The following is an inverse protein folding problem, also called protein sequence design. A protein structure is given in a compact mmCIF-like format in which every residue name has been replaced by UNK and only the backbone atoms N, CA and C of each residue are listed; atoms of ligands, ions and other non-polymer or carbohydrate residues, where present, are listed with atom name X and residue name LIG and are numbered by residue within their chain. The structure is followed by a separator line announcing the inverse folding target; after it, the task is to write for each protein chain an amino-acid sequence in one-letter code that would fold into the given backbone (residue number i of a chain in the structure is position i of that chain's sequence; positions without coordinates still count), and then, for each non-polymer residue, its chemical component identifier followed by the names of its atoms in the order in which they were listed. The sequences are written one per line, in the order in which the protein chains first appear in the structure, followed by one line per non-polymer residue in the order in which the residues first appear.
data_IF_565747306878
#
_entry.id   IF_565747306878
#
_cell.length_a   1.000
_cell.length_b   1.000
_cell.length_c   1.000
_cell.angle_alpha   90.00
_cell.angle_beta   90.00
_cell.angle_gamma   90.00
#
_symmetry.space_group_name_H-M   'P 1'
#
loop_
_entity.id
_entity.type
_entity.pdbx_description
1 polymer ?
#
# COMPACT_ATOMS: atom_id res chain seq x y z
N UNK A 1 6.81 -13.96 -23.54
CA UNK A 1 6.28 -15.53 -22.19
C UNK A 1 5.02 -14.34 -21.96
N UNK A 2 3.71 -14.87 -21.64
CA UNK A 2 3.30 -14.54 -20.99
C UNK A 2 3.52 -13.82 -19.36
N UNK A 3 3.30 -12.67 -18.46
CA UNK A 3 4.15 -12.46 -17.12
C UNK A 3 3.27 -13.83 -16.11
N UNK A 4 2.15 -14.28 -16.10
CA UNK A 4 1.74 -15.22 -15.32
C UNK A 4 1.36 -16.61 -16.10
N UNK A 5 1.01 -17.35 -15.34
CA UNK A 5 0.19 -18.50 -16.02
C UNK A 5 -0.82 -18.59 -16.76
N UNK A 6 -1.11 -19.20 -17.48
CA UNK A 6 -2.91 -19.47 -18.72
C UNK A 6 -4.00 -18.76 -17.51
N UNK A 7 -4.73 -17.76 -17.88
CA UNK A 7 -6.14 -17.17 -17.02
C UNK A 7 -5.42 -16.74 -15.86
N UNK A 8 -4.00 -16.63 -15.54
CA UNK A 8 -3.75 -15.92 -14.04
C UNK A 8 -3.75 -14.56 -14.40
N UNK A 9 -3.64 -13.99 -13.07
CA UNK A 9 -3.15 -12.66 -13.10
C UNK A 9 -2.29 -11.71 -11.81
N UNK A 10 -1.65 -10.99 -12.35
CA UNK A 10 -0.81 -9.92 -10.95
C UNK A 10 -1.39 -10.50 -9.29
N UNK A 11 -2.49 -10.32 -9.34
CA UNK A 11 -3.36 -11.13 -7.89
C UNK A 11 -3.18 -12.24 -7.46
N UNK A 12 -2.68 -13.13 -8.08
CA UNK A 12 -2.32 -14.46 -7.93
C UNK A 12 -1.04 -14.93 -7.63
N UNK A 13 0.23 -13.90 -7.95
CA UNK A 13 1.57 -14.58 -7.53
C UNK A 13 2.03 -13.95 -7.01
N UNK A 14 1.78 -13.07 -6.28
CA UNK A 14 2.35 -12.54 -4.79
C UNK A 14 2.19 -13.57 -3.47
N UNK A 15 3.29 -13.42 -2.45
CA UNK A 15 3.00 -14.63 -1.58
C UNK A 15 2.04 -14.47 -0.41
N UNK A 16 1.00 -12.88 -0.33
CA UNK A 16 -0.08 -13.00 0.28
C UNK A 16 -0.59 -11.95 -0.68
N UNK A 17 -2.15 -11.76 -0.69
CA UNK A 17 -3.05 -11.37 -1.13
C UNK A 17 -3.34 -10.07 0.16
N UNK A 18 -3.71 -9.13 -0.45
CA UNK A 18 -4.62 -7.85 0.98
C UNK A 18 -5.90 -8.85 1.35
N UNK A 19 -6.69 -9.20 0.68
CA UNK A 19 -7.65 -10.53 1.02
C UNK A 19 -8.10 -11.79 1.62
N UNK A 20 -6.76 -12.25 1.70
CA UNK A 20 -6.03 -13.02 3.00
C UNK A 20 -5.45 -12.72 4.17
N UNK A 21 -5.58 -10.97 4.18
CA UNK A 21 -4.88 -10.59 5.44
C UNK A 21 -5.91 -10.44 6.41
N UNK A 22 -5.35 -11.47 7.86
CA UNK A 22 -6.65 -11.95 8.53
C UNK A 22 -6.66 -10.89 9.72
N UNK A 23 -8.10 -10.30 9.88
CA UNK A 23 -8.30 -9.23 11.04
C UNK A 23 -8.98 -10.06 12.13
N UNK A 24 -8.74 -9.94 13.12
CA UNK A 24 -9.85 -10.86 14.23
C UNK A 24 -10.78 -9.65 15.05
N UNK A 25 -12.08 -9.92 13.99
CA UNK A 25 -13.24 -8.72 15.06
C UNK A 25 -13.14 -8.78 16.37
N UNK A 26 -13.34 -9.70 16.95
CA UNK A 26 -13.23 -10.13 18.29
C UNK A 26 -12.10 -9.49 19.13
N UNK A 27 -10.96 -8.20 18.57
CA UNK A 27 -9.73 -8.22 19.19
C UNK A 27 -9.48 -7.16 18.28
N UNK A 28 -10.75 -5.77 18.12
CA UNK A 28 -10.08 -4.59 17.73
C UNK A 28 -9.77 -4.74 16.25
N UNK A 29 -10.24 -5.40 15.20
CA UNK A 29 -9.83 -5.90 14.09
C UNK A 29 -8.28 -6.23 13.94
N UNK A 30 -7.71 -6.41 15.00
CA UNK A 30 -6.05 -6.99 15.24
C UNK A 30 -5.86 -7.77 13.83
N UNK A 31 -4.73 -6.86 13.49
CA UNK A 31 -4.48 -7.59 12.25
C UNK A 31 -2.90 -8.41 12.11
N UNK A 32 -3.10 -9.32 11.47
CA UNK A 32 -1.92 -9.98 11.65
C UNK A 32 -0.39 -9.47 10.70
N UNK A 33 0.32 -9.42 11.72
CA UNK A 33 1.59 -8.72 11.54
C UNK A 33 2.72 -9.39 9.82
N UNK A 34 2.31 -10.69 10.08
CA UNK A 34 3.16 -11.44 8.60
C UNK A 34 2.57 -11.40 7.17
N UNK A 35 1.59 -11.69 7.40
CA UNK A 35 0.46 -11.95 6.38
C UNK A 35 0.38 -10.24 5.72
N UNK A 36 0.30 -9.44 6.71
CA UNK A 36 -0.09 -7.62 6.51
C UNK A 36 1.36 -7.27 5.57
N UNK A 37 2.48 -7.82 5.99
CA UNK A 37 4.35 -7.19 5.62
C UNK A 37 4.17 -8.17 4.10
N UNK A 38 3.97 -9.50 4.30
CA UNK A 38 3.86 -10.26 2.92
C UNK A 38 3.20 -9.50 1.74
N UNK A 39 1.87 -8.89 2.08
CA UNK A 39 0.77 -8.36 1.09
C UNK A 39 1.19 -7.02 1.10
N UNK A 40 2.25 -6.27 1.77
CA UNK A 40 2.86 -5.12 1.44
C UNK A 40 4.05 -5.02 0.72
N UNK A 41 4.95 -6.08 0.71
CA UNK A 41 5.58 -6.50 -0.12
C UNK A 41 5.27 -6.80 -1.16
N UNK A 42 4.26 -7.67 -1.58
CA UNK A 42 3.91 -7.58 -3.07
C UNK A 42 3.30 -6.86 -3.66
N UNK A 43 2.58 -5.59 -2.97
CA UNK A 43 2.09 -4.31 -3.71
C UNK A 43 3.71 -3.43 -4.33
N UNK A 44 4.57 -3.42 -3.65
CA UNK A 44 5.53 -2.88 -3.85
C UNK A 44 6.23 -3.69 -5.21
N UNK A 45 5.65 -4.78 -6.18
CA UNK A 45 5.48 -4.96 -7.46
C UNK A 45 4.92 -4.68 -8.50
N UNK A 46 3.79 -3.88 -7.60
CA UNK A 46 2.94 -3.22 -8.76
C UNK A 46 3.21 -1.33 -9.35
N UNK A 47 4.10 -1.69 -8.13
CA UNK A 47 5.07 -0.28 -8.60
C UNK A 47 6.32 -0.27 -10.04
N UNK A 48 6.60 -1.67 -10.08
CA UNK A 48 7.12 -2.03 -10.86
C UNK A 48 6.46 -1.81 -12.99
N UNK A 49 5.32 -2.22 -12.34
CA UNK A 49 4.09 -2.50 -13.65
C UNK A 49 3.81 -1.11 -13.98
N UNK A 50 3.70 -0.57 -13.40
CA UNK A 50 3.49 1.07 -13.17
C UNK A 50 4.55 2.16 -13.68
N UNK A 51 5.32 1.79 -13.84
CA UNK A 51 6.94 2.21 -14.37
C UNK A 51 8.12 2.20 -13.15
N UNK A 52 8.96 1.18 -12.91
CA UNK A 52 10.14 1.11 -12.50
C UNK A 52 10.65 1.91 -12.06
N UNK A 53 11.42 3.00 -12.76
CA UNK A 53 12.59 4.27 -12.85
C UNK A 53 11.79 5.31 -12.19
N UNK A 54 10.13 5.44 -12.24
CA UNK A 54 9.16 6.55 -11.86
C UNK A 54 8.75 6.79 -10.49
N UNK A 55 8.50 5.10 -10.60
CA UNK A 55 8.04 4.60 -8.80
C UNK A 55 8.96 3.90 -7.90
N UNK A 56 10.21 3.98 -7.86
CA UNK A 56 11.49 3.40 -7.82
C UNK A 56 11.50 3.89 -6.01
N UNK A 57 11.64 5.63 -5.90
CA UNK A 57 11.44 6.32 -4.94
C UNK A 57 10.51 5.96 -3.71
N UNK A 58 9.01 5.44 -4.65
CA UNK A 58 8.36 4.95 -3.55
C UNK A 58 8.54 3.97 -2.92
N UNK A 59 8.65 2.85 -4.04
CA UNK A 59 9.29 1.42 -3.56
C UNK A 59 10.07 1.35 -2.54
N UNK A 60 11.02 2.05 -2.34
CA UNK A 60 12.38 2.24 -1.60
C UNK A 60 11.83 2.41 -0.43
N UNK A 61 11.12 3.44 -0.25
CA UNK A 61 10.63 3.77 1.03
C UNK A 61 9.30 3.03 1.72
N UNK A 62 8.57 2.08 0.87
CA UNK A 62 8.00 0.79 1.13
C UNK A 62 8.71 -0.23 1.45
N UNK A 63 9.41 -0.47 1.28
CA UNK A 63 10.63 -1.68 1.60
C UNK A 63 10.94 -1.37 3.25
N UNK A 64 11.46 0.03 3.25
CA UNK A 64 12.53 0.15 4.43
C UNK A 64 11.33 0.29 5.40
N UNK A 65 10.12 1.00 5.51
CA UNK A 65 9.51 0.86 6.25
C UNK A 65 8.54 -0.70 6.66
N UNK A 66 8.37 -1.37 5.32
CA UNK A 66 8.70 -2.82 6.18
C UNK A 66 9.65 -3.82 6.91
N UNK A 67 10.79 -3.22 6.55
CA UNK A 67 11.69 -3.67 6.80
C UNK A 67 12.15 -3.71 8.56
N UNK A 68 11.47 -2.00 9.09
CA UNK A 68 11.22 -1.46 10.04
C UNK A 68 10.54 -2.75 10.95
N UNK A 69 9.21 -2.72 10.21
CA UNK A 69 8.27 -3.52 11.50
C UNK A 69 8.55 -5.18 11.48
N UNK A 70 8.99 -5.32 10.14
CA UNK A 70 9.98 -6.96 10.25
C UNK A 70 10.82 -6.86 11.37
N UNK A 71 11.87 -6.23 11.36
CA UNK A 71 13.06 -6.07 12.30
C UNK A 71 12.75 -6.44 14.04
N UNK A 72 11.09 -5.51 14.45
CA UNK A 72 10.66 -5.21 15.55
C UNK A 72 9.79 -7.03 16.05
N UNK A 73 9.29 -7.44 14.83
CA UNK A 73 8.64 -8.50 14.54
C UNK A 73 9.59 -9.77 15.18
N UNK A 74 10.63 -9.92 14.43
CA UNK A 74 11.79 -10.70 14.41
C UNK A 74 12.58 -10.43 16.10
N UNK A 75 12.38 -9.69 16.34
CA UNK A 75 13.21 -9.16 17.48
C UNK A 75 11.95 -9.41 18.74
N UNK A 76 10.63 -9.80 18.88
CA UNK A 76 9.38 -10.07 19.57
C UNK A 76 8.90 -10.34 19.25
N UNK A 77 8.69 -11.83 18.93
CA UNK A 77 7.53 -12.20 18.02
C UNK A 77 6.36 -12.70 18.42
N UNK A 78 6.22 -12.85 19.55
CA UNK A 78 5.01 -12.82 20.81
C UNK A 78 4.49 -11.93 20.89
N UNK A 79 5.43 -11.02 21.22
CA UNK A 79 4.56 -9.45 21.20
C UNK A 79 4.25 -8.45 20.15
N UNK A 80 4.74 -9.39 18.61
CA UNK A 80 4.56 -8.93 17.84
C UNK A 80 3.54 -9.61 16.62
N UNK A 81 2.68 -10.21 17.64
CA UNK A 81 1.87 -11.41 16.72
C UNK A 81 0.34 -10.12 15.32
N UNK A 82 0.13 -9.32 16.15
CA UNK A 82 -0.54 -8.37 15.29
C UNK A 82 0.33 -6.49 15.29
N UNK A 83 -0.24 -5.89 14.35
CA UNK A 83 0.20 -4.75 14.32
C UNK A 83 0.30 -3.75 15.38
N UNK A 84 -1.11 -3.98 16.04
CA UNK A 84 -1.50 -3.28 17.06
C UNK A 84 -1.02 -3.42 18.34
N UNK A 85 -0.58 -5.03 18.67
CA UNK A 85 0.18 -5.27 19.61
C UNK A 85 1.71 -4.67 19.54
N UNK A 86 2.16 -5.12 18.21
CA UNK A 86 3.67 -4.73 17.86
C UNK A 86 3.70 -3.12 18.48
N UNK A 87 2.69 -2.38 17.85
CA UNK A 87 2.89 -0.99 18.20
C UNK A 87 2.81 -0.88 19.81
N UNK A 88 1.71 -1.17 20.53
CA UNK A 88 1.72 -1.30 22.26
C UNK A 88 3.07 -1.37 22.41
N UNK A 89 3.69 -2.70 22.22
CA UNK A 89 4.91 -2.82 23.06
C UNK A 89 6.10 -2.36 22.56
N UNK A 90 6.45 -2.21 21.74
CA UNK A 90 7.50 -0.97 21.57
C UNK A 90 7.67 0.24 21.67
N UNK A 91 6.02 1.03 22.07
CA UNK A 91 6.12 2.19 22.85
C UNK A 91 5.67 1.72 24.61
N UNK A 92 5.66 0.88 24.80
CA UNK A 92 6.09 0.31 26.57
C UNK A 92 7.18 0.29 26.58
N UNK A 93 8.44 -0.21 25.45
CA UNK A 93 9.75 -0.44 26.08
C UNK A 93 10.56 1.19 25.37
N UNK A 94 9.64 2.06 25.25
CA UNK A 94 10.49 3.61 25.12
C UNK A 94 10.95 3.30 23.50
N UNK A 95 10.49 2.59 22.41
CA UNK A 95 11.15 2.41 21.08
C UNK A 95 9.91 2.92 20.43
N UNK A 96 9.83 3.30 19.28
CA UNK A 96 8.80 3.70 18.09
C UNK A 96 9.42 3.61 16.81
N UNK A 97 10.65 2.68 16.05
CA UNK A 97 11.05 2.73 15.48
C UNK A 97 10.11 1.96 14.23
N UNK A 98 9.40 0.85 14.45
CA UNK A 98 8.42 0.05 13.86
C UNK A 98 7.29 0.61 13.67
N UNK A 99 7.00 1.52 14.55
CA UNK A 99 5.67 1.97 14.94
C UNK A 99 5.83 3.48 14.15
N UNK A 100 6.59 4.07 14.34
CA UNK A 100 6.54 5.30 12.84
C UNK A 100 6.94 4.39 11.62
N UNK A 101 7.52 3.15 11.22
CA UNK A 101 7.79 2.73 10.39
C UNK A 101 6.21 1.94 9.82
N UNK A 102 5.23 1.63 10.83
CA UNK A 102 4.20 1.10 10.45
C UNK A 102 3.19 2.42 9.95
N UNK A 103 3.48 3.39 10.91
CA UNK A 103 3.00 4.76 10.93
C UNK A 103 3.38 5.22 9.02
N UNK A 104 4.80 5.80 8.80
CA UNK A 104 4.83 5.62 7.45
C UNK A 104 4.13 4.81 6.26
N UNK A 105 4.32 3.35 6.73
CA UNK A 105 3.85 2.52 5.44
C UNK A 105 2.20 2.45 5.79
N UNK A 106 1.51 3.38 6.61
CA UNK A 106 0.22 3.20 6.87
C UNK A 106 -0.60 4.50 6.34
N UNK A 107 0.46 5.71 6.54
CA UNK A 107 0.28 7.19 7.12
C UNK A 107 -0.90 7.76 6.35
N UNK A 108 -1.79 8.10 7.29
CA UNK A 108 -3.03 8.98 7.35
C UNK A 108 -2.75 9.82 8.13
N UNK A 109 -1.89 10.11 9.53
CA UNK A 109 -2.25 10.04 10.86
C UNK A 109 -2.28 11.53 10.93
N UNK A 110 -1.82 12.61 10.12
CA UNK A 110 -2.43 13.82 9.91
C UNK A 110 -3.40 14.64 8.83
N UNK A 111 -3.59 13.60 8.10
CA UNK A 111 -4.13 14.07 6.75
C UNK A 111 -5.08 12.96 6.11
N UNK A 112 -6.11 13.30 5.16
CA UNK A 112 -6.50 11.72 4.09
C UNK A 112 -5.35 11.63 3.44
N UNK A 113 -4.62 11.74 3.17
CA UNK A 113 -4.01 12.49 1.66
C UNK A 113 -2.32 11.86 1.73
N UNK A 114 -1.63 10.45 2.31
CA UNK A 114 -0.70 9.90 2.03
C UNK A 114 -0.55 8.27 1.78
N UNK A 115 -1.38 7.96 1.65
CA UNK A 115 -1.52 6.27 1.14
C UNK A 115 -3.14 6.02 0.77
N UNK A 116 -3.89 6.85 -0.30
CA UNK A 116 -4.24 6.69 -1.25
C UNK A 116 -4.11 7.47 -2.72
N UNK A 117 -2.29 7.39 -2.62
CA UNK A 117 -2.12 7.61 -4.13
C UNK A 117 -2.26 6.73 -5.27
N UNK A 118 -1.84 5.47 -4.61
CA UNK A 118 -1.84 4.68 -5.90
C UNK A 118 -2.83 3.51 -5.98
N UNK A 119 -3.75 3.46 -4.48
CA UNK A 119 -4.82 3.13 -4.29
C UNK A 119 -6.15 3.78 -4.59
N UNK A 120 -6.24 5.38 -4.51
CA UNK A 120 -7.25 6.29 -5.47
C UNK A 120 -6.85 6.21 -6.57
N UNK A 121 -5.52 6.15 -7.12
CA UNK A 121 -5.64 6.41 -8.25
C UNK A 121 -6.01 5.21 -8.96
N UNK A 122 -5.77 3.70 -8.61
CA UNK A 122 -6.20 2.65 -9.18
C UNK A 122 -7.86 2.42 -9.13
N UNK A 123 -8.24 3.01 -7.75
CA UNK A 123 -9.90 2.85 -7.56
C UNK A 123 -10.43 4.03 -8.85
N UNK A 124 -9.57 4.86 -8.48
CA UNK A 124 -10.70 6.04 -9.64
C UNK A 124 -10.31 5.55 -11.39
N UNK A 125 -9.24 5.03 -11.64
CA UNK A 125 -8.86 4.45 -12.95
C UNK A 125 -10.10 3.63 -13.18
N UNK A 126 -10.00 2.58 -11.90
CA UNK A 126 -11.22 1.44 -12.15
C UNK A 126 -12.53 1.62 -12.94
N UNK A 127 -12.95 2.88 -11.78
CA UNK A 127 -14.59 3.17 -12.10
C UNK A 127 -14.61 4.34 -13.05
N UNK A 128 -13.42 4.53 -13.57
CA UNK A 128 -13.34 5.55 -15.14
C UNK A 128 -12.61 5.19 -15.52
N UNK A 129 -13.53 4.37 -16.46
CA UNK A 129 -12.71 3.10 -17.62
C UNK A 129 -12.29 4.18 -19.26
N UNK A 130 -13.11 5.24 -19.27
CA UNK A 130 -12.26 6.22 -20.08
C UNK A 130 -10.81 6.99 -19.87
N UNK A 131 -10.69 6.99 -18.42
CA UNK A 131 -9.46 7.79 -17.88
C UNK A 131 -8.07 7.44 -17.93
N UNK A 132 -7.61 7.97 -18.48
CA UNK A 132 -5.94 7.39 -18.15
C UNK A 132 -5.02 7.58 -17.44
N UNK A 133 -4.30 6.28 -16.85
CA UNK A 133 -3.59 5.72 -15.90
C UNK A 133 -2.90 7.78 -15.46
N UNK A 134 -2.61 8.24 -15.98
CA UNK A 134 -1.91 9.38 -15.63
C UNK A 134 -2.50 10.44 -15.05
N UNK A 135 -3.76 10.90 -15.86
CA UNK A 135 -4.58 11.66 -15.22
C UNK A 135 -5.47 11.02 -14.04
N UNK A 136 -5.80 9.65 -13.67
CA UNK A 136 -6.04 9.14 -12.34
C UNK A 136 -5.14 9.65 -11.18
N UNK A 137 -4.03 9.31 -11.48
CA UNK A 137 -2.59 9.39 -10.73
C UNK A 137 -2.24 10.99 -10.27
N UNK A 138 -2.54 11.90 -11.59
CA UNK A 138 -2.77 13.61 -11.12
C UNK A 138 -3.27 14.05 -10.04
N UNK A 139 -4.15 13.53 -10.37
CA UNK A 139 -5.83 13.93 -9.41
C UNK A 139 -5.76 13.36 -7.73
N UNK A 140 -5.19 11.92 -7.51
CA UNK A 140 -5.03 11.59 -6.90
C UNK A 140 -3.44 12.16 -5.71
N UNK A 141 -2.45 12.12 -6.55
CA UNK A 141 -1.34 13.15 -6.70
C UNK A 141 -2.09 14.96 -5.73
N UNK A 142 -2.71 15.38 -6.50
CA UNK A 142 -3.04 16.85 -6.12
C UNK A 142 -3.93 16.48 -4.49
N UNK A 143 -4.48 15.60 -4.70
CA UNK A 143 -5.45 15.30 -3.07
C UNK A 143 -4.72 14.88 -1.98
N UNK A 144 -3.29 13.89 -2.31
CA UNK A 144 -2.52 13.32 -1.46
C UNK A 144 -1.51 13.97 -1.29
N UNK A 145 -0.22 13.69 -1.58
CA UNK A 145 1.24 14.17 -1.41
C UNK A 145 1.32 15.38 -1.77
N UNK A 146 0.89 15.99 -2.28
CA UNK A 146 1.16 17.01 -3.46
C UNK A 146 1.36 18.16 -2.21
N UNK A 147 0.51 18.40 -1.55
CA UNK A 147 0.84 19.19 -0.25
C UNK A 147 1.95 19.53 0.90
N UNK A 148 2.81 18.42 0.87
CA UNK A 148 3.60 18.01 1.67
C UNK A 148 4.86 18.01 1.07
N UNK A 149 4.72 17.89 -0.28
CA UNK A 149 6.25 18.34 -1.11
C UNK A 149 6.78 19.58 -1.51
N UNK A 150 7.81 19.92 -1.01
CA UNK A 150 8.69 20.96 -1.76
C UNK A 150 8.37 21.47 -2.69
N UNK A 151 8.45 22.91 -3.22
CA UNK A 151 8.64 23.01 -4.56
C UNK A 151 9.56 22.16 -5.63
N UNK A 152 10.94 21.57 -4.78
CA UNK A 152 11.86 20.92 -5.37
C UNK A 152 11.17 19.38 -5.45
N UNK A 153 10.41 19.06 -4.52
CA UNK A 153 9.79 17.11 -4.67
C UNK A 153 8.60 17.50 -5.87
N UNK A 154 8.22 18.39 -5.90
CA UNK A 154 6.79 18.67 -6.54
C UNK A 154 7.06 18.28 -7.58
N UNK A 155 8.10 18.88 -8.80
CA UNK A 155 8.30 18.89 -10.06
C UNK A 155 8.77 17.18 -10.47
N UNK A 156 9.19 16.40 -9.31
CA UNK A 156 10.25 14.85 -9.92
C UNK A 156 8.55 14.17 -9.42
N UNK A 157 7.39 14.42 -8.90
CA UNK A 157 6.59 13.63 -8.57
C UNK A 157 5.12 13.61 -10.17
N UNK A 158 5.14 15.07 -10.50
CA UNK A 158 4.81 15.54 -11.93
C UNK A 158 5.22 14.46 -12.63
N UNK A 159 6.29 14.72 -12.86
CA UNK A 159 6.84 13.64 -13.57
C UNK A 159 6.57 12.33 -14.02
N UNK A 160 6.95 11.71 -12.42
CA UNK A 160 6.51 10.33 -12.85
C UNK A 160 4.86 10.12 -12.89
N UNK A 161 4.24 10.86 -12.47
CA UNK A 161 2.76 10.40 -13.29
C UNK A 161 2.63 10.60 -14.22
N UNK A 162 2.90 11.09 -15.17
CA UNK A 162 2.99 11.26 -16.64
C UNK A 162 3.71 10.54 -17.74
N UNK A 163 4.92 9.84 -16.25
CA UNK A 163 5.30 8.94 -17.23
C UNK A 163 4.33 7.38 -16.68
N UNK A 164 3.39 7.03 -16.05
CA UNK A 164 2.27 5.89 -15.96
C UNK A 164 2.33 6.04 -17.50
N UNK A 165 2.02 4.35 -17.63
CA UNK A 165 2.19 3.31 -18.77
C UNK A 165 0.56 4.10 -19.30
N UNK A 166 -0.20 4.10 -20.86
CA UNK A 166 -1.10 3.95 -21.11
C UNK A 166 -1.92 2.67 -20.51
N UNK A 167 -3.32 3.22 -19.52
CA UNK A 167 -4.33 2.41 -19.22
C UNK A 167 -4.24 0.53 -20.17
N UNK A 168 -4.35 0.74 -21.38
CA UNK A 168 -4.54 -0.70 -21.57
C UNK A 168 -3.70 -1.31 -21.44
N UNK A 169 -2.13 -0.74 -21.78
CA UNK A 169 -0.70 -1.47 -21.40
C UNK A 169 -0.53 -1.73 -19.88
N UNK A 170 -1.39 -0.83 -18.80
CA UNK A 170 -0.89 -0.94 -17.41
C UNK A 170 -1.61 -2.51 -16.96
N UNK A 171 -3.29 -2.91 -17.81
CA UNK A 171 -4.34 -3.38 -17.52
C UNK A 171 -3.55 -4.90 -18.06
N UNK A 172 -3.18 -4.82 -19.09
CA UNK A 172 -2.86 -5.98 -20.27
C UNK A 172 -1.64 -6.53 -19.39
N UNK A 173 -0.83 -5.88 -18.60
CA UNK A 173 0.54 -6.55 -17.48
C UNK A 173 0.18 -7.24 -16.44
N UNK A 174 -1.22 -6.78 -16.32
CA UNK A 174 -1.99 -7.78 -14.79
C UNK A 174 -2.21 -8.96 -15.37
N UNK A 175 -2.70 -9.15 -16.44
CA UNK A 175 -3.17 -10.36 -16.96
C UNK A 175 -3.82 -10.56 -18.46
N UNK A 176 -4.38 -11.30 -18.94
CA UNK A 176 -4.90 -11.49 -20.16
C UNK A 176 -6.08 -11.30 -20.16
N UNK A 177 -7.25 -12.12 -19.31
CA UNK A 177 -8.48 -11.37 -19.07
C UNK A 177 -8.68 -10.23 -17.90
N UNK A 178 -8.90 -9.29 -18.55
CA UNK A 178 -9.26 -8.19 -18.41
C UNK A 178 -10.38 -7.70 -17.50
N UNK A 179 -11.42 -8.24 -17.59
CA UNK A 179 -12.19 -8.79 -16.95
C UNK A 179 -12.13 -9.08 -15.41
N UNK A 180 -11.68 -10.50 -15.58
CA UNK A 180 -10.66 -10.97 -14.26
C UNK A 180 -9.92 -9.86 -13.71
N UNK A 181 -8.97 -9.44 -14.32
CA UNK A 181 -7.99 -8.33 -13.64
C UNK A 181 -9.05 -7.29 -13.21
N UNK A 182 -9.89 -6.39 -13.69
CA UNK A 182 -10.69 -5.62 -13.03
C UNK A 182 -11.28 -6.26 -11.79
N UNK A 183 -11.87 -7.11 -11.66
CA UNK A 183 -12.26 -8.06 -10.56
C UNK A 183 -11.14 -8.24 -9.22
N UNK A 184 -10.63 -8.87 -9.72
CA UNK A 184 -9.56 -8.94 -8.41
C UNK A 184 -8.62 -8.12 -7.87
N UNK A 185 -8.54 -6.67 -9.36
CA UNK A 185 -8.11 -5.61 -8.52
C UNK A 185 -8.66 -4.74 -8.19
N UNK A 186 -10.10 -4.55 -8.24
CA UNK A 186 -11.38 -4.22 -6.84
C UNK A 186 -11.89 -4.87 -6.00
N UNK A 187 -11.54 -6.50 -5.48
CA UNK A 187 -11.66 -6.93 -4.25
C UNK A 187 -9.85 -7.04 -3.48
N UNK A 188 -9.29 -7.02 -4.06
CA UNK A 188 -7.65 -6.45 -3.55
C UNK A 188 -7.94 -5.11 -3.11
N UNK A 189 -7.92 -3.71 -3.95
CA UNK A 189 -8.63 -2.56 -3.57
C UNK A 189 -9.30 -2.55 -2.34
N UNK A 190 -10.40 -2.69 -2.30
CA UNK A 190 -11.48 -2.84 -0.95
C UNK A 190 -10.70 -3.65 0.25
N UNK A 191 -9.98 -4.69 0.23
CA UNK A 191 -9.26 -5.82 0.83
C UNK A 191 -7.86 -4.71 2.32
N UNK A 192 -7.05 -3.61 0.71
CA UNK A 192 -6.51 -3.14 1.51
C UNK A 192 -6.67 -1.87 2.13
N UNK A 193 -7.97 -0.99 1.40
CA UNK A 193 -8.48 -0.22 1.93
C UNK A 193 -8.88 -0.31 3.16
N UNK A 194 -9.73 -1.20 3.58
CA UNK A 194 -10.35 -1.80 4.82
C UNK A 194 -9.09 -1.90 5.98
N UNK A 195 -8.02 -2.53 5.56
CA UNK A 195 -7.04 -2.78 6.74
C UNK A 195 -6.38 -1.40 7.11
N UNK A 196 -6.24 -0.56 5.89
CA UNK A 196 -5.54 1.07 6.14
C UNK A 196 -6.56 1.44 6.91
N UNK A 197 -7.67 1.57 6.87
CA UNK A 197 -8.88 2.26 7.78
C UNK A 197 -8.46 1.28 9.00
N UNK A 198 -8.65 0.39 9.52
CA UNK A 198 -8.33 -0.18 10.92
C UNK A 198 -7.08 0.13 11.49
N UNK A 199 -5.71 0.23 10.73
CA UNK A 199 -4.69 0.79 10.87
C UNK A 199 -4.82 2.34 11.21
N UNK A 200 -5.75 3.41 10.60
CA UNK A 200 -5.30 4.72 10.97
C UNK A 200 -6.12 4.93 11.77
N UNK A 201 -7.07 4.22 12.28
CA UNK A 201 -8.26 4.15 13.09
C UNK A 201 -7.02 3.95 14.49
N UNK A 202 -6.54 3.05 14.74
CA UNK A 202 -5.65 2.63 15.53
C UNK A 202 -4.55 3.60 15.91
N UNK A 203 -3.91 4.15 14.92
CA UNK A 203 -2.60 5.05 15.03
C UNK A 203 -3.55 6.93 15.51
N UNK A 204 -4.39 6.92 14.94
CA UNK A 204 -5.06 7.95 15.73
C UNK A 204 -5.43 7.97 17.32
N UNK A 205 -5.03 6.70 17.63
CA UNK A 205 -5.61 6.80 19.49
C UNK A 205 -4.26 7.31 20.11
N UNK A 206 -4.61 7.80 21.53
CA UNK A 206 -3.48 8.32 22.11
C UNK A 206 -2.63 6.87 22.49
N UNK A 207 -3.43 5.77 22.46
CA UNK A 207 -1.87 4.54 23.20
C UNK A 207 -1.42 4.59 21.82
N UNK A 208 -1.20 4.94 20.76
CA UNK A 208 -0.48 4.67 19.64
C UNK A 208 0.85 5.76 18.89
N UNK A 209 0.72 6.48 19.77
CA UNK A 209 1.42 8.32 20.24
C UNK A 209 2.67 8.15 20.77
N UNK A 210 3.78 8.57 20.41
CA UNK A 210 4.99 8.74 21.06
C UNK A 210 5.83 10.27 20.83
#
# INVERSE_FOLDING_TARGET
MAAYPPGGTYFDNGKRSFTQVPMNASKDNAISTSEYLEASEALTGLFDVLGQTAFSPIKKDMIQNIKKIRDRQLQAPLESETLQDLVRNELKAKKHLATEGLLWLTRQVHHPSSRILATRALRRNLTQPNEELSVSFRDAYGLTLKQYHSFIIKPIFSAAMSACPYRKDFYGKLGDDEGRVKKDLDEWLRALEDRVRVLNEFLAKPEAKW
#
